data_IF_794435298067
#
_entry.id   IF_794435298067
#
_cell.length_a   1.000
_cell.length_b   1.000
_cell.length_c   1.000
_cell.angle_alpha   90.00
_cell.angle_beta   90.00
_cell.angle_gamma   90.00
#
_symmetry.space_group_name_H-M   'P 1'
#
loop_
_entity.id
_entity.type
_entity.pdbx_description
1 polymer ?
#
# COMPACT_ATOMS: atom_id res chain seq x y z
N UNK A 1 31.33 -18.73 17.18
CA UNK A 1 31.59 -19.82 16.27
C UNK A 1 31.87 -19.44 14.80
N UNK A 2 31.35 -18.29 14.29
CA UNK A 2 31.71 -17.77 13.10
C UNK A 2 32.66 -16.58 12.72
N UNK A 3 32.60 -15.79 13.95
CA UNK A 3 33.37 -14.91 14.52
C UNK A 3 34.87 -15.43 14.27
N UNK A 4 34.80 -16.41 15.69
CA UNK A 4 35.98 -17.06 15.83
C UNK A 4 36.52 -17.83 14.84
N UNK A 5 35.99 -18.20 13.78
CA UNK A 5 36.65 -18.58 12.27
C UNK A 5 37.02 -17.86 11.43
N UNK A 6 36.53 -16.34 11.43
CA UNK A 6 37.01 -15.13 10.72
C UNK A 6 38.02 -14.58 11.58
N UNK A 7 38.05 -14.63 12.98
CA UNK A 7 39.72 -14.37 13.11
C UNK A 7 41.09 -15.63 13.16
N UNK A 8 40.46 -16.50 12.53
CA UNK A 8 42.25 -17.23 12.16
C UNK A 8 42.23 -17.20 10.62
N UNK A 9 41.18 -16.31 10.07
CA UNK A 9 41.85 -16.53 8.39
C UNK A 9 42.69 -15.10 8.41
N UNK A 10 43.90 -15.08 7.37
CA UNK A 10 44.89 -14.11 7.05
C UNK A 10 43.47 -12.98 6.12
N UNK A 11 43.61 -11.65 6.34
CA UNK A 11 42.78 -10.44 5.54
C UNK A 11 41.49 -10.88 6.09
N UNK A 12 40.51 -11.41 7.05
CA UNK A 12 39.33 -11.04 7.41
C UNK A 12 39.35 -10.39 8.48
N UNK A 13 39.02 -9.00 8.66
CA UNK A 13 38.81 -8.00 9.74
C UNK A 13 36.91 -8.82 10.62
N UNK A 14 36.85 -9.35 12.09
CA UNK A 14 35.83 -9.52 12.26
C UNK A 14 34.90 -8.03 12.60
N UNK A 15 35.87 -7.08 12.72
CA UNK A 15 34.95 -5.64 12.99
C UNK A 15 33.95 -5.21 11.93
N UNK A 16 34.35 -5.88 10.65
CA UNK A 16 33.83 -5.57 9.31
C UNK A 16 32.13 -6.43 9.56
N UNK A 17 32.27 -7.31 10.27
CA UNK A 17 31.23 -8.09 10.32
C UNK A 17 30.43 -7.47 11.49
N UNK A 18 30.90 -6.71 12.21
CA UNK A 18 29.67 -6.08 13.56
C UNK A 18 29.29 -4.66 12.91
N UNK A 19 29.82 -4.45 11.90
CA UNK A 19 29.77 -3.05 11.12
C UNK A 19 28.39 -3.46 10.54
N UNK A 20 28.61 -4.30 9.87
CA UNK A 20 27.33 -5.24 8.73
C UNK A 20 26.08 -5.72 9.53
N UNK A 21 26.39 -5.89 10.67
CA UNK A 21 25.08 -6.66 11.62
C UNK A 21 24.22 -5.31 12.44
N UNK A 22 25.51 -3.81 12.87
CA UNK A 22 24.73 -2.81 12.98
C UNK A 22 24.04 -1.98 11.89
N UNK A 23 23.74 -2.40 10.95
CA UNK A 23 23.56 -1.62 10.05
C UNK A 23 21.99 -2.39 9.57
N UNK A 24 22.25 -4.00 9.48
CA UNK A 24 21.08 -4.68 9.09
C UNK A 24 20.20 -4.53 10.55
N UNK A 25 20.79 -4.52 11.87
CA UNK A 25 19.93 -4.36 12.94
C UNK A 25 18.95 -3.23 13.03
N UNK A 26 19.56 -1.90 12.38
CA UNK A 26 19.18 -0.62 12.37
C UNK A 26 18.29 -0.22 10.73
N UNK A 27 18.43 -0.78 9.95
CA UNK A 27 17.39 -0.79 9.16
C UNK A 27 16.13 -1.90 9.72
N UNK A 28 16.30 -3.42 9.96
CA UNK A 28 15.28 -4.08 10.41
C UNK A 28 14.28 -3.66 11.21
N UNK A 29 15.11 -2.83 11.99
CA UNK A 29 14.14 -1.97 13.08
C UNK A 29 12.97 -0.96 12.21
N UNK A 30 13.47 -0.39 11.64
CA UNK A 30 13.47 0.55 10.77
C UNK A 30 11.98 -0.21 10.05
N UNK A 31 12.11 -0.97 9.18
CA UNK A 31 11.21 -2.07 8.72
C UNK A 31 9.71 -2.61 9.50
N UNK A 32 10.58 -3.38 10.45
CA UNK A 32 9.80 -3.62 11.20
C UNK A 32 8.59 -2.71 11.99
N UNK A 33 8.92 -1.36 12.05
CA UNK A 33 8.18 -0.52 12.54
C UNK A 33 7.31 0.30 11.82
N UNK A 34 7.23 0.63 10.43
CA UNK A 34 7.08 1.26 9.64
C UNK A 34 6.10 -0.10 8.76
N UNK A 35 6.18 -1.67 9.60
CA UNK A 35 5.31 -2.16 8.91
C UNK A 35 4.47 -2.74 10.40
N UNK A 36 4.83 -1.98 11.25
CA UNK A 36 4.10 -2.64 12.42
C UNK A 36 2.36 -1.91 12.15
N UNK A 37 1.46 -3.00 12.82
CA UNK A 37 -0.06 -2.62 12.53
C UNK A 37 -0.59 -2.51 13.89
N UNK A 38 0.39 -2.95 15.44
CA UNK A 38 -0.01 -2.02 16.15
C UNK A 38 0.02 -0.35 16.54
N UNK A 39 -0.71 -0.03 17.40
CA UNK A 39 -0.88 1.40 17.37
C UNK A 39 -0.11 1.96 18.35
N UNK A 40 0.43 2.96 18.20
CA UNK A 40 0.86 3.80 19.04
C UNK A 40 0.29 4.87 19.67
N UNK A 41 0.07 5.09 21.40
CA UNK A 41 -0.85 5.23 21.78
C UNK A 41 0.54 6.69 22.80
N UNK A 42 1.24 6.88 23.01
CA UNK A 42 1.70 7.61 23.82
C UNK A 42 3.09 8.00 23.16
N UNK A 43 3.10 8.95 23.40
CA UNK A 43 5.03 10.46 23.17
C UNK A 43 5.79 9.85 23.23
N UNK A 44 6.27 8.97 24.51
CA UNK A 44 7.36 8.15 24.72
C UNK A 44 7.36 6.40 24.66
N UNK A 45 6.67 6.30 23.84
CA UNK A 45 6.60 5.01 23.34
C UNK A 45 7.83 4.49 22.97
N UNK A 46 8.54 3.00 23.31
CA UNK A 46 9.80 3.27 22.85
C UNK A 46 10.19 3.04 21.32
N UNK A 47 9.43 2.19 20.71
CA UNK A 47 9.47 2.14 19.11
C UNK A 47 10.12 3.59 18.68
N UNK A 48 9.65 4.76 19.43
CA UNK A 48 9.81 6.24 19.02
C UNK A 48 11.43 6.33 19.19
N UNK A 49 11.83 5.78 20.48
CA UNK A 49 13.12 5.71 20.94
C UNK A 49 13.99 5.25 19.95
N UNK A 50 13.88 3.97 19.47
CA UNK A 50 14.43 2.74 18.93
C UNK A 50 14.58 3.76 17.21
N UNK A 51 13.51 4.68 16.65
CA UNK A 51 13.92 5.24 15.44
C UNK A 51 14.99 6.39 16.05
N UNK A 52 15.13 7.34 17.13
CA UNK A 52 16.12 8.06 17.47
C UNK A 52 17.27 7.52 17.31
N UNK A 53 17.63 6.26 18.19
CA UNK A 53 18.85 5.62 17.83
C UNK A 53 19.39 4.98 16.47
N UNK A 54 18.74 4.32 15.66
CA UNK A 54 18.52 4.33 14.27
C UNK A 54 19.33 5.69 13.62
N UNK A 55 18.50 7.00 13.64
CA UNK A 55 19.09 7.70 13.43
C UNK A 55 20.45 8.19 13.55
N UNK A 56 20.74 8.23 15.21
CA UNK A 56 22.37 8.62 15.84
C UNK A 56 22.87 7.93 15.09
N UNK A 57 22.74 6.02 14.77
CA UNK A 57 23.76 5.41 13.64
C UNK A 57 23.70 6.24 12.90
N UNK A 58 22.47 6.41 11.66
CA UNK A 58 22.89 6.89 10.37
C UNK A 58 23.76 8.12 10.47
N UNK A 59 23.46 9.13 11.13
CA UNK A 59 24.39 10.27 11.40
C UNK A 59 25.77 9.64 12.05
N UNK A 60 26.02 9.02 12.60
CA UNK A 60 27.70 9.06 13.09
C UNK A 60 28.36 7.52 12.10
N UNK A 61 27.48 7.39 11.24
CA UNK A 61 28.31 6.49 9.80
C UNK A 61 28.26 7.71 8.81
N UNK A 62 27.47 8.73 8.66
CA UNK A 62 27.73 9.81 7.98
C UNK A 62 29.17 10.73 8.49
N UNK A 63 29.24 11.22 9.85
CA UNK A 63 30.48 11.77 10.49
C UNK A 63 31.77 11.04 9.79
N UNK A 64 31.72 9.51 10.27
CA UNK A 64 33.06 9.30 10.09
C UNK A 64 33.76 8.66 8.73
N UNK A 65 32.57 8.56 7.90
CA UNK A 65 32.66 8.82 6.07
C UNK A 65 33.02 9.94 5.68
N UNK A 66 34.47 9.72 4.99
CA UNK A 66 34.97 10.69 4.32
C UNK A 66 34.83 10.90 3.09
N UNK A 67 35.00 9.96 2.18
CA UNK A 67 34.30 10.25 0.65
C UNK A 67 32.98 10.01 0.63
N UNK A 68 32.38 10.73 -0.28
CA UNK A 68 30.71 11.03 -0.62
C UNK A 68 30.20 9.92 -0.88
N UNK A 69 30.83 8.96 -1.84
CA UNK A 69 30.67 7.78 -2.00
C UNK A 69 30.60 6.55 -1.23
N UNK A 70 30.75 6.55 -0.21
CA UNK A 70 31.02 5.29 0.65
C UNK A 70 30.16 5.93 1.88
N UNK A 71 28.97 6.59 1.53
CA UNK A 71 27.96 6.69 2.38
C UNK A 71 26.78 6.70 1.60
N UNK A 72 25.11 6.26 2.08
CA UNK A 72 24.46 6.36 1.33
C UNK A 72 23.96 7.94 0.29
N UNK A 73 23.79 7.84 -0.58
CA UNK A 73 23.32 9.08 -1.65
C UNK A 73 22.81 9.99 -0.74
N UNK A 74 23.36 11.73 -0.90
CA UNK A 74 22.69 12.56 -0.49
C UNK A 74 21.11 12.68 -0.09
N UNK A 75 20.41 12.20 -1.07
CA UNK A 75 19.05 11.80 -1.63
C UNK A 75 18.19 11.26 -0.21
N UNK A 76 19.02 9.84 -0.75
CA UNK A 76 18.85 8.84 0.41
C UNK A 76 18.84 9.26 2.05
N UNK A 77 19.96 9.90 1.92
CA UNK A 77 20.29 10.58 3.79
C UNK A 77 18.88 11.66 3.89
N UNK A 78 19.02 12.25 3.19
CA UNK A 78 17.59 13.27 3.38
C UNK A 78 16.04 12.85 3.58
N UNK A 79 16.01 11.52 2.86
CA UNK A 79 14.75 10.84 2.72
C UNK A 79 14.49 10.06 4.35
N UNK A 80 15.88 9.82 4.90
CA UNK A 80 15.96 8.99 5.90
C UNK A 80 15.73 10.06 6.81
N UNK A 81 16.11 11.08 6.93
CA UNK A 81 16.10 12.15 8.40
C UNK A 81 14.86 12.52 7.77
N UNK A 82 14.11 12.83 6.99
CA UNK A 82 12.97 13.28 6.79
C UNK A 82 11.77 12.18 7.00
N UNK A 83 11.88 10.90 7.28
CA UNK A 83 11.02 10.07 7.57
C UNK A 83 10.96 9.81 8.83
N UNK A 84 11.98 9.98 9.33
CA UNK A 84 12.22 9.78 10.75
C UNK A 84 11.57 10.36 12.00
N UNK A 85 12.63 12.21 11.85
CA UNK A 85 11.84 13.35 11.97
C UNK A 85 10.45 13.73 11.46
N UNK A 86 9.89 13.36 10.63
CA UNK A 86 8.49 13.16 9.93
C UNK A 86 7.51 12.49 10.95
N UNK A 87 8.01 11.85 11.15
CA UNK A 87 7.31 10.32 12.05
C UNK A 87 7.07 11.00 13.28
N UNK A 88 8.36 11.03 13.80
CA UNK A 88 7.79 11.01 15.28
C UNK A 88 7.24 12.66 15.71
N UNK A 89 7.53 13.69 15.16
CA UNK A 89 7.06 15.00 14.78
C UNK A 89 5.16 15.01 15.15
N UNK A 90 4.90 13.69 13.81
CA UNK A 90 3.75 13.31 13.47
C UNK A 90 3.03 12.67 15.21
N UNK A 91 3.42 11.53 15.43
CA UNK A 91 2.87 10.98 16.10
C UNK A 91 3.07 12.35 17.87
N UNK A 92 4.01 12.91 18.01
CA UNK A 92 3.92 13.56 19.31
C UNK A 92 2.66 14.75 19.16
N UNK A 93 2.78 15.72 17.49
CA UNK A 93 1.68 16.31 17.60
C UNK A 93 0.55 15.49 17.36
N UNK A 94 -0.18 14.95 16.91
CA UNK A 94 -1.46 14.16 16.68
C UNK A 94 -1.58 13.88 18.17
N UNK A 95 -0.65 13.09 18.78
CA UNK A 95 -1.31 12.69 20.40
C UNK A 95 -1.35 13.80 21.42
N UNK A 96 -0.66 14.74 21.08
CA UNK A 96 -0.55 16.34 21.97
C UNK A 96 -2.05 16.97 21.62
N UNK A 97 -2.32 16.62 20.52
CA UNK A 97 -3.32 17.75 19.88
C UNK A 97 -4.40 16.99 20.06
N UNK A 98 -4.92 15.65 19.93
CA UNK A 98 -6.27 14.63 20.36
C UNK A 98 -5.65 13.71 21.22
N UNK A 99 -6.04 14.56 22.38
CA UNK A 99 -6.03 12.87 23.63
C UNK A 99 -6.45 11.83 23.16
N UNK A 100 -6.66 10.85 23.09
CA UNK A 100 -6.99 9.43 23.10
C UNK A 100 -6.83 9.07 21.34
N UNK A 101 -6.88 9.76 20.56
CA UNK A 101 -6.03 9.14 19.55
C UNK A 101 -4.89 8.47 19.48
N UNK A 102 -4.75 7.93 17.87
CA UNK A 102 -3.62 6.31 17.96
C UNK A 102 -3.36 6.86 16.79
N UNK A 103 -1.73 6.55 16.33
CA UNK A 103 -1.00 6.18 15.17
C UNK A 103 -0.20 5.05 15.49
N UNK A 104 -1.04 4.18 13.95
CA UNK A 104 -0.41 3.24 13.23
C UNK A 104 0.03 3.30 12.49
N UNK A 105 1.99 3.03 12.59
CA UNK A 105 2.70 3.04 11.39
C UNK A 105 2.56 2.47 10.11
N UNK A 106 1.93 1.24 10.24
CA UNK A 106 1.55 0.55 8.90
C UNK A 106 0.70 1.42 7.86
N UNK A 107 -0.14 2.37 8.25
CA UNK A 107 -0.69 3.01 7.27
C UNK A 107 -0.68 4.51 7.25
N UNK A 108 0.71 4.68 7.33
CA UNK A 108 1.52 5.85 6.77
C UNK A 108 2.43 5.42 5.29
N UNK A 109 2.67 4.69 5.29
CA UNK A 109 3.14 4.21 4.05
C UNK A 109 2.65 4.05 2.92
N UNK A 110 2.98 4.26 1.24
CA UNK A 110 2.34 3.72 0.31
C UNK A 110 1.86 2.79 0.33
N UNK A 111 2.09 1.98 0.76
CA UNK A 111 1.68 0.38 0.13
C UNK A 111 0.05 0.46 -0.38
N UNK A 112 -0.53 1.03 0.65
CA UNK A 112 -1.83 0.73 0.19
C UNK A 112 -2.58 1.63 -1.30
N UNK A 113 -1.55 2.34 -2.03
CA UNK A 113 -1.41 3.32 -3.24
C UNK A 113 -1.39 2.11 -3.91
N UNK A 114 0.54 1.46 -3.78
CA UNK A 114 0.72 0.32 -5.06
C UNK A 114 0.17 -0.64 -4.54
N UNK A 115 -0.88 -1.07 -3.91
CA UNK A 115 -1.87 -2.33 -4.05
C UNK A 115 -3.07 -1.65 -5.15
N UNK A 116 -3.34 -0.34 -4.53
CA UNK A 116 -4.44 -0.32 -5.57
C UNK A 116 -4.25 -0.26 -6.91
N UNK A 117 -2.34 0.54 -7.40
CA UNK A 117 -1.98 0.50 -8.66
C UNK A 117 -2.11 -1.04 -8.84
N UNK A 118 -1.88 -2.04 -8.12
CA UNK A 118 -1.45 -3.77 -8.43
C UNK A 118 -3.13 -3.97 -9.13
N UNK A 119 -4.26 -3.40 -8.34
CA UNK A 119 -5.54 -3.61 -8.97
C UNK A 119 -5.88 -3.28 -10.00
N UNK A 120 -5.35 -2.23 -10.46
CA UNK A 120 -5.73 -1.45 -11.57
C UNK A 120 -4.91 -2.20 -12.86
N UNK A 121 -3.88 -2.60 -12.56
CA UNK A 121 -2.91 -3.50 -13.27
C UNK A 121 -3.67 -4.73 -13.73
N UNK A 122 -4.18 -5.38 -12.30
CA UNK A 122 -4.96 -7.15 -12.33
C UNK A 122 -6.29 -6.63 -13.17
N UNK A 123 -6.85 -5.65 -13.15
CA UNK A 123 -8.65 -5.48 -13.96
C UNK A 123 -8.07 -5.24 -15.68
N UNK A 124 -7.06 -4.90 -15.52
CA UNK A 124 -6.81 -4.83 -17.31
C UNK A 124 -6.07 -5.94 -18.23
N UNK A 125 -6.08 -7.04 -17.13
CA UNK A 125 -5.61 -8.23 -17.89
C UNK A 125 -4.14 -8.55 -18.30
N UNK A 126 -3.89 -8.49 -19.71
CA UNK A 126 -2.47 -8.73 -20.31
C UNK A 126 -2.44 -7.30 -20.30
N UNK A 127 -2.99 -6.51 -20.25
CA UNK A 127 -2.81 -4.89 -20.47
C UNK A 127 -1.92 -4.54 -19.44
N UNK A 128 -0.71 -4.92 -19.48
CA UNK A 128 0.34 -4.07 -18.44
C UNK A 128 0.33 -2.78 -18.14
N UNK A 129 0.04 -1.79 -19.24
CA UNK A 129 0.58 -0.43 -19.51
C UNK A 129 -1.02 0.07 -20.02
N UNK A 130 -1.70 0.20 -19.40
CA UNK A 130 -3.17 0.21 -20.15
C UNK A 130 -3.49 1.68 -20.14
N UNK A 131 -3.61 2.13 -21.47
CA UNK A 131 -3.84 3.57 -21.84
C UNK A 131 -4.72 4.65 -20.37
N UNK A 132 -4.45 6.06 -20.82
CA UNK A 132 -4.74 6.85 -19.72
C UNK A 132 -6.54 6.82 -19.48
N UNK A 133 -7.29 6.61 -20.62
CA UNK A 133 -9.37 6.35 -20.58
C UNK A 133 -9.45 5.21 -20.04
N UNK A 134 -8.62 4.26 -20.37
CA UNK A 134 -8.33 2.94 -19.58
C UNK A 134 -8.41 2.85 -18.43
N UNK A 135 -7.64 3.18 -17.64
CA UNK A 135 -6.93 3.55 -16.20
C UNK A 135 -8.56 4.18 -15.70
N UNK A 136 -8.57 5.30 -16.53
CA UNK A 136 -10.18 6.25 -15.90
C UNK A 136 -10.96 4.96 -15.97
N UNK A 137 -11.96 3.96 -16.67
CA UNK A 137 -12.66 3.74 -16.47
C UNK A 137 -12.50 2.33 -15.54
N UNK A 138 -11.70 1.56 -15.37
CA UNK A 138 -11.27 0.94 -14.33
C UNK A 138 -11.29 1.51 -13.36
N UNK A 139 -10.42 2.25 -12.79
CA UNK A 139 -10.95 2.85 -11.51
C UNK A 139 -12.49 3.28 -10.96
N UNK A 140 -12.90 3.79 -12.52
CA UNK A 140 -14.50 3.71 -11.66
C UNK A 140 -15.10 2.32 -11.50
N UNK A 141 -14.62 1.67 -12.18
CA UNK A 141 -15.48 0.11 -11.97
C UNK A 141 -14.94 0.03 -10.54
N UNK A 142 -13.50 -0.24 -10.21
CA UNK A 142 -13.12 -0.60 -8.94
C UNK A 142 -14.06 0.46 -7.74
N UNK A 143 -14.27 1.91 -7.73
CA UNK A 143 -14.72 2.78 -7.31
C UNK A 143 -16.54 2.28 -6.37
N UNK A 144 -16.75 1.76 -7.76
CA UNK A 144 -18.36 1.16 -7.98
C UNK A 144 -18.39 -0.15 -7.23
N UNK A 145 -17.19 -0.75 -7.23
CA UNK A 145 -17.33 -2.13 -6.78
C UNK A 145 -18.00 -2.69 -7.38
N UNK A 146 -17.38 -2.57 -8.77
CA UNK A 146 -17.97 -3.53 -10.23
C UNK A 146 -17.01 -4.08 -10.65
N UNK A 147 -17.10 -4.93 -10.14
CA UNK A 147 -15.94 -6.31 -10.18
C UNK A 147 -15.81 -6.51 -11.61
N UNK A 148 -14.57 -6.21 -12.08
CA UNK A 148 -13.74 -6.89 -13.26
C UNK A 148 -13.41 -8.25 -12.95
N UNK A 149 -14.73 -9.04 -13.47
CA UNK A 149 -14.39 -10.81 -13.04
C UNK A 149 -13.64 -10.79 -14.23
N UNK A 150 -12.61 -10.41 -14.24
CA UNK A 150 -11.62 -11.10 -15.38
C UNK A 150 -11.53 -12.72 -15.14
N UNK A 151 -12.09 -13.45 -16.18
CA UNK A 151 -11.95 -14.67 -16.21
C UNK A 151 -10.99 -15.76 -16.75
N UNK A 152 -10.07 -14.91 -16.50
CA UNK A 152 -8.50 -15.12 -16.65
C UNK A 152 -7.49 -15.10 -15.49
N UNK A 153 -7.81 -15.27 -14.46
CA UNK A 153 -6.87 -15.18 -13.14
C UNK A 153 -6.71 -16.58 -13.20
N UNK A 154 -4.99 -16.51 -12.77
CA UNK A 154 -5.12 -17.96 -11.96
C UNK A 154 -4.82 -18.14 -10.68
N UNK A 155 -5.84 -17.69 -9.76
CA UNK A 155 -6.32 -17.67 -8.36
C UNK A 155 -7.53 -18.16 -8.62
N UNK A 156 -8.07 -19.56 -8.16
CA UNK A 156 -8.87 -20.43 -8.41
C UNK A 156 -10.06 -19.71 -8.23
N UNK A 157 -11.28 -20.02 -9.34
CA UNK A 157 -12.48 -19.97 -8.74
C UNK A 157 -12.99 -19.89 -7.16
N UNK A 158 -12.97 -18.22 -6.56
CA UNK A 158 -13.88 -18.13 -5.54
C UNK A 158 -15.48 -18.19 -6.05
N UNK A 159 -16.00 -18.80 -4.85
CA UNK A 159 -17.14 -19.07 -5.14
C UNK A 159 -18.23 -18.03 -4.65
N UNK A 160 -18.82 -16.81 -5.26
CA UNK A 160 -19.51 -16.23 -4.70
C UNK A 160 -19.82 -16.04 -3.56
N UNK A 161 -18.90 -15.10 -2.61
CA UNK A 161 -19.85 -14.08 -1.69
C UNK A 161 -19.85 -12.85 -2.31
N UNK A 162 -20.74 -12.51 -2.86
CA UNK A 162 -20.98 -11.07 -3.52
C UNK A 162 -21.44 -10.20 -2.35
N UNK A 163 -20.86 -9.36 -1.34
CA UNK A 163 -21.60 -8.42 -0.64
C UNK A 163 -21.11 -7.21 -1.42
N UNK A 164 -22.56 -7.16 -2.20
CA UNK A 164 -22.71 -5.78 -2.76
C UNK A 164 -24.13 -5.78 -3.24
N UNK A 165 -25.42 -5.53 -2.76
CA UNK A 165 -26.43 -6.28 -3.22
C UNK A 165 -26.70 -4.44 -4.09
N UNK A 166 -26.87 -4.12 -5.01
CA UNK A 166 -27.88 -3.65 -5.80
C UNK A 166 -28.89 -4.25 -6.64
N UNK A 167 -29.91 -3.68 -6.47
CA UNK A 167 -31.09 -4.88 -7.24
C UNK A 167 -30.71 -4.92 -8.64
N UNK A 168 -30.63 -5.98 -9.41
CA UNK A 168 -30.92 -6.20 -10.82
C UNK A 168 -31.91 -5.54 -11.39
N UNK A 169 -32.39 -4.43 -11.62
CA UNK A 169 -33.50 -3.86 -11.95
C UNK A 169 -32.60 -3.52 -13.50
N UNK A 170 -33.04 -4.68 -14.14
CA UNK A 170 -32.41 -4.12 -15.81
C UNK A 170 -33.51 -3.06 -16.07
N UNK A 171 -32.89 -1.85 -15.97
CA UNK A 171 -33.66 -0.40 -16.63
C UNK A 171 -33.63 -0.55 -18.06
N UNK A 172 -32.76 -1.57 -19.09
CA UNK A 172 -33.00 -1.37 -19.94
C UNK A 172 -32.51 -2.46 -21.09
N UNK A 173 -33.32 -3.59 -20.68
CA UNK A 173 -33.59 -4.83 -21.63
C UNK A 173 -34.87 -5.38 -21.66
N UNK A 174 -35.61 -5.20 -22.60
CA UNK A 174 -36.21 -5.84 -23.68
C UNK A 174 -37.05 -4.81 -24.35
N UNK A 175 -36.72 -5.74 -25.66
CA UNK A 175 -37.96 -5.21 -27.07
C UNK A 175 -39.02 -5.66 -26.96
N UNK A 176 -39.61 -4.18 -26.56
CA UNK A 176 -41.41 -4.48 -26.10
C UNK A 176 -42.00 -4.23 -27.75
N UNK A 177 -42.30 -5.43 -28.45
CA UNK A 177 -42.78 -5.27 -29.34
C UNK A 177 -44.32 -5.56 -29.80
N UNK A 178 -44.54 -4.06 -29.58
CA UNK A 178 -45.96 -2.94 -29.61
C UNK A 178 -46.50 -3.96 -30.76
N UNK A 179 -47.63 -4.87 -30.52
CA UNK A 179 -48.87 -5.50 -31.50
C UNK A 179 -49.77 -3.98 -31.29
N UNK A 180 -49.52 -3.70 -32.48
CA UNK A 180 -50.91 -3.05 -33.37
C UNK A 180 -51.54 -3.82 -33.41
N UNK A 181 -53.27 -4.19 -32.49
CA UNK A 181 -54.74 -4.14 -32.64
C UNK A 181 -55.02 -3.65 -34.05
N UNK A 182 -55.30 -4.33 -35.31
CA UNK A 182 -56.31 -3.54 -36.15
C UNK A 182 -57.83 -3.67 -35.66
N UNK A 183 -58.62 -2.48 -35.83
CA UNK A 183 -59.92 -1.97 -35.61
C UNK A 183 -60.34 -2.97 -36.06
N UNK A 184 -61.33 -3.81 -35.43
CA UNK A 184 -62.75 -4.57 -35.87
C UNK A 184 -63.61 -3.18 -36.00
N UNK A 185 -64.10 -2.60 -37.55
CA UNK A 185 -65.28 -2.85 -37.95
C UNK A 185 -66.35 -3.38 -37.33
N UNK A 186 -67.43 -2.79 -36.49
CA UNK A 186 -68.49 -3.39 -36.40
C UNK A 186 -69.99 -2.29 -36.21
N UNK A 187 -70.61 -1.88 -37.15
CA UNK A 187 -71.90 -1.48 -37.17
C UNK A 187 -73.13 -1.91 -35.97
N UNK A 188 -73.43 -1.23 -35.42
CA UNK A 188 -74.91 -1.45 -35.43
C UNK A 188 -75.30 -0.22 -34.48
N UNK A 189 -76.37 0.01 -35.44
CA UNK A 189 -77.51 1.22 -35.51
C UNK A 189 -78.45 -0.17 -35.25
N UNK A 190 -79.09 0.07 -33.60
CA UNK A 190 -80.75 0.61 -34.16
C UNK A 190 -81.63 0.69 -32.86
N UNK A 191 -82.06 1.49 -32.49
CA UNK A 191 -83.31 1.86 -31.09
C UNK A 191 -84.03 0.88 -31.37
#
# INVERSE_FOLDING_TARGET
AYKDHLATLPDEDPSKLDETIALLKHTSLMIELFSDKHAIYAVDDSRLQSLQAALLFFSTWKEETTKGDEFVSQKLWFDIQSMIHGFISLVQTKLRRFPGSIVKPAIINQDCVENHFSQLRGANGQNDNPTYQTTQGTQNSIIFGQTTVSRKGNTGTAKSHSFAGLPKENLFGKKTRLQISKPAMGLLIEQ
#
